data_IF_449264093479
#
_entry.id   IF_449264093479
#
_cell.length_a   1.000
_cell.length_b   1.000
_cell.length_c   1.000
_cell.angle_alpha   90.00
_cell.angle_beta   90.00
_cell.angle_gamma   90.00
#
_symmetry.space_group_name_H-M   'P 1'
#
loop_
_entity.id
_entity.type
_entity.pdbx_description
1 polymer ?
#
# COMPACT_ATOMS: atom_id res chain seq x y z
N UNK A 1 5.33 24.61 -4.78
CA UNK A 1 4.49 23.84 -5.74
C UNK A 1 5.12 22.74 -6.27
N UNK A 2 4.52 21.40 -5.98
CA UNK A 2 4.97 19.87 -6.44
C UNK A 2 5.38 20.47 -7.67
N UNK A 3 6.94 19.97 -8.22
CA UNK A 3 6.86 19.83 -9.33
C UNK A 3 6.35 18.60 -10.25
N UNK A 4 5.44 19.18 -11.25
CA UNK A 4 4.66 18.21 -11.83
C UNK A 4 5.24 16.77 -12.17
N UNK A 5 4.85 15.63 -11.73
CA UNK A 5 4.86 14.33 -12.67
C UNK A 5 3.88 14.19 -13.74
N UNK A 6 3.99 13.52 -14.40
CA UNK A 6 3.32 12.64 -15.53
C UNK A 6 1.95 11.93 -14.62
N UNK A 7 0.66 12.10 -15.55
CA UNK A 7 -0.19 11.55 -15.26
C UNK A 7 -0.37 10.16 -15.47
N UNK A 8 -1.03 8.61 -14.27
CA UNK A 8 -0.78 7.60 -14.20
C UNK A 8 -1.47 6.88 -15.72
N UNK A 9 -2.60 7.84 -16.04
CA UNK A 9 -3.10 7.21 -17.18
C UNK A 9 -1.99 7.26 -18.46
N UNK A 10 -1.19 8.23 -18.72
CA UNK A 10 0.15 8.54 -19.45
C UNK A 10 0.62 7.43 -19.59
N UNK A 11 1.87 7.29 -18.12
CA UNK A 11 2.61 6.49 -17.88
C UNK A 11 2.15 4.98 -18.28
N UNK A 12 0.90 4.39 -17.94
CA UNK A 12 0.02 3.15 -18.38
C UNK A 12 0.38 3.17 -19.94
N UNK A 13 -0.26 4.24 -20.38
CA UNK A 13 -0.10 4.03 -21.79
C UNK A 13 1.13 4.16 -22.53
N UNK A 14 2.11 4.48 -22.29
CA UNK A 14 3.71 3.93 -22.28
C UNK A 14 4.09 2.48 -22.43
N UNK A 15 3.70 2.46 -21.63
CA UNK A 15 3.74 1.02 -20.66
C UNK A 15 3.18 0.09 -21.75
N UNK A 16 1.85 -0.03 -22.18
CA UNK A 16 0.79 -0.51 -23.17
C UNK A 16 1.63 -1.01 -24.18
N UNK A 17 2.39 0.54 -24.71
CA UNK A 17 3.07 0.51 -26.04
C UNK A 17 4.69 0.08 -26.09
N UNK A 18 4.70 -0.69 -25.30
CA UNK A 18 6.42 -1.19 -25.15
C UNK A 18 7.18 0.10 -24.76
N UNK A 19 7.03 0.58 -23.90
CA UNK A 19 7.81 2.00 -23.59
C UNK A 19 7.89 1.65 -22.65
N UNK A 20 9.73 2.17 -22.42
CA UNK A 20 9.97 2.41 -20.73
C UNK A 20 8.84 3.81 -20.25
N UNK A 21 9.22 3.82 -18.71
CA UNK A 21 8.56 4.84 -18.02
C UNK A 21 10.00 4.49 -16.80
N UNK A 22 9.91 5.62 -16.20
CA UNK A 22 10.74 5.99 -14.38
C UNK A 22 9.36 5.83 -13.54
N UNK A 23 9.81 5.26 -12.33
CA UNK A 23 8.83 5.09 -11.40
C UNK A 23 9.58 5.40 -9.75
N UNK A 24 9.55 6.04 -9.28
CA UNK A 24 10.21 6.66 -7.97
C UNK A 24 9.44 6.59 -6.64
N UNK A 25 9.92 5.86 -5.69
CA UNK A 25 9.12 5.38 -4.44
C UNK A 25 9.39 6.60 -3.69
N UNK A 26 9.03 6.46 -2.44
CA UNK A 26 8.96 7.46 -1.27
C UNK A 26 10.43 8.18 -1.06
N UNK A 27 11.04 9.54 -0.70
CA UNK A 27 12.45 9.95 0.10
C UNK A 27 13.12 9.14 1.56
N UNK A 28 11.78 8.38 1.66
CA UNK A 28 12.04 7.62 3.62
C UNK A 28 11.54 6.47 3.21
N UNK A 29 12.19 5.77 2.01
CA UNK A 29 12.15 4.57 1.52
C UNK A 29 13.85 4.08 0.65
N UNK A 30 13.49 3.99 -0.32
CA UNK A 30 15.04 3.59 -1.15
C UNK A 30 15.46 5.27 -1.96
N UNK A 31 14.47 6.20 -1.89
CA UNK A 31 14.78 7.66 -2.84
C UNK A 31 15.26 7.39 -3.96
N UNK A 32 14.58 6.16 -4.77
CA UNK A 32 15.43 5.58 -5.89
C UNK A 32 14.43 6.12 -7.07
N UNK A 33 15.01 5.57 -8.17
CA UNK A 33 13.88 5.71 -9.54
C UNK A 33 14.75 4.93 -11.03
N UNK A 34 13.53 3.78 -10.91
CA UNK A 34 13.43 2.43 -12.10
C UNK A 34 12.91 2.44 -13.37
N UNK A 35 13.71 2.19 -14.11
CA UNK A 35 13.42 2.37 -15.88
C UNK A 35 12.49 0.75 -15.36
N UNK A 36 11.27 1.30 -16.04
CA UNK A 36 10.36 0.34 -16.07
C UNK A 36 9.68 -0.07 -17.27
N UNK A 37 9.47 -1.56 -18.02
CA UNK A 37 8.77 -1.61 -19.16
C UNK A 37 8.18 -3.41 -19.06
N UNK A 38 7.14 -3.68 -19.53
CA UNK A 38 6.47 -4.83 -19.66
C UNK A 38 7.25 -6.08 -20.66
N UNK A 39 7.81 -7.13 -20.23
CA UNK A 39 8.88 -7.91 -20.08
C UNK A 39 8.32 -8.40 -21.42
N UNK A 40 7.14 -8.49 -21.82
CA UNK A 40 6.61 -8.80 -23.41
C UNK A 40 7.14 -8.32 -24.26
N UNK A 41 7.64 -6.59 -24.54
CA UNK A 41 8.35 -6.00 -24.81
C UNK A 41 9.91 -5.74 -25.38
N UNK A 42 9.86 -6.76 -24.54
CA UNK A 42 11.77 -6.55 -24.16
C UNK A 42 12.21 -6.78 -25.72
N UNK A 43 13.28 -6.20 -25.65
CA UNK A 43 14.62 -5.94 -26.87
C UNK A 43 15.82 -5.77 -26.23
N UNK A 44 16.80 -6.32 -27.12
CA UNK A 44 18.16 -6.03 -27.15
C UNK A 44 18.62 -4.85 -26.69
N UNK A 45 17.81 -4.06 -27.47
CA UNK A 45 18.21 -2.30 -27.32
C UNK A 45 17.89 -2.05 -25.99
N UNK A 46 16.52 -2.43 -25.50
CA UNK A 46 15.91 -1.96 -24.46
C UNK A 46 16.93 -2.40 -22.92
N UNK A 47 17.63 -3.65 -22.92
CA UNK A 47 18.38 -4.51 -22.17
C UNK A 47 19.72 -3.24 -21.96
N UNK A 48 20.34 -3.06 -23.44
CA UNK A 48 21.31 -2.62 -23.89
C UNK A 48 21.27 -1.15 -23.09
N UNK A 49 20.17 -0.47 -23.66
CA UNK A 49 19.29 1.35 -22.92
C UNK A 49 19.70 0.94 -21.28
N UNK A 50 19.14 -0.04 -20.58
CA UNK A 50 18.97 -0.32 -18.82
C UNK A 50 20.69 -0.28 -18.29
N UNK A 51 21.03 -1.17 -19.44
CA UNK A 51 22.82 -1.33 -18.95
C UNK A 51 23.44 -0.54 -18.85
N UNK A 52 23.74 0.88 -20.12
CA UNK A 52 24.35 1.67 -20.33
C UNK A 52 23.65 2.96 -19.42
N UNK A 53 22.39 3.29 -19.82
CA UNK A 53 21.75 4.31 -18.94
C UNK A 53 21.12 4.23 -17.30
N UNK A 54 20.59 2.82 -17.75
CA UNK A 54 20.64 2.94 -15.46
C UNK A 54 21.61 2.40 -14.81
N UNK A 55 22.28 1.48 -15.02
CA UNK A 55 23.34 0.92 -14.94
C UNK A 55 23.30 -0.24 -13.89
N UNK A 56 22.00 0.13 -12.87
CA UNK A 56 21.42 -0.69 -12.19
C UNK A 56 21.52 -2.24 -12.28
N UNK A 57 21.00 -3.31 -11.92
CA UNK A 57 21.06 -4.73 -11.73
C UNK A 57 19.34 -4.57 -12.23
N UNK A 58 19.36 -5.49 -13.52
CA UNK A 58 18.21 -5.91 -14.59
C UNK A 58 17.65 -6.80 -14.02
N UNK A 59 16.55 -6.41 -13.52
CA UNK A 59 15.39 -7.85 -12.62
C UNK A 59 14.08 -8.09 -13.36
N UNK A 60 13.75 -8.85 -12.97
CA UNK A 60 12.32 -8.93 -13.68
C UNK A 60 11.15 -9.78 -12.72
N UNK A 61 10.17 -8.67 -12.66
CA UNK A 61 9.19 -8.12 -11.64
C UNK A 61 8.36 -9.62 -11.90
N UNK A 62 7.91 -10.32 -11.08
CA UNK A 62 6.54 -11.20 -11.74
C UNK A 62 5.97 -11.79 -10.38
N UNK A 63 4.95 -12.06 -10.66
CA UNK A 63 3.78 -13.35 -9.35
C UNK A 63 4.52 -14.57 -9.62
N UNK A 64 4.16 -15.01 -8.25
CA UNK A 64 4.41 -15.97 -7.56
C UNK A 64 3.95 -17.36 -8.06
N UNK A 65 2.43 -16.98 -8.46
CA UNK A 65 2.33 -18.21 -9.97
C UNK A 65 2.91 -18.56 -11.41
N UNK A 66 3.64 -17.16 -11.82
CA UNK A 66 4.50 -17.86 -12.89
C UNK A 66 5.86 -18.02 -12.43
N UNK A 67 6.02 -17.74 -11.54
CA UNK A 67 7.73 -17.95 -10.91
C UNK A 67 7.59 -19.55 -10.74
N UNK A 68 6.16 -20.22 -9.78
CA UNK A 68 6.07 -21.50 -9.74
C UNK A 68 5.81 -22.51 -10.89
N UNK A 69 4.98 -21.89 -12.20
CA UNK A 69 4.66 -22.17 -13.22
C UNK A 69 6.39 -22.84 -14.24
N UNK A 70 7.29 -21.70 -14.09
CA UNK A 70 8.77 -21.78 -14.53
C UNK A 70 9.45 -22.70 -13.37
N UNK A 71 9.02 -23.41 -12.74
CA UNK A 71 10.06 -24.00 -11.48
C UNK A 71 11.03 -23.12 -11.26
N UNK A 72 10.53 -21.91 -11.05
CA UNK A 72 12.09 -20.73 -10.23
C UNK A 72 11.95 -20.84 -8.79
N UNK A 73 12.68 -21.47 -8.34
CA UNK A 73 13.21 -21.21 -6.52
C UNK A 73 13.28 -20.26 -6.49
N UNK A 74 13.18 -20.15 -4.74
CA UNK A 74 13.91 -18.91 -3.69
C UNK A 74 15.45 -18.94 -3.71
N UNK A 75 15.79 -17.96 -3.57
CA UNK A 75 16.70 -17.96 -3.74
C UNK A 75 17.61 -18.19 -2.12
N UNK A 76 16.97 -17.22 -1.15
CA UNK A 76 17.11 -17.91 0.04
C UNK A 76 16.35 -18.32 0.91
N UNK A 77 16.41 -18.71 2.05
CA UNK A 77 15.56 -19.40 2.81
C UNK A 77 15.01 -18.56 3.82
N UNK A 78 15.89 -17.49 3.78
CA UNK A 78 15.12 -15.88 5.37
C UNK A 78 16.37 -15.41 4.50
N UNK A 79 15.23 -14.44 4.28
CA UNK A 79 15.51 -12.95 3.27
C UNK A 79 16.19 -11.73 4.68
N UNK A 80 17.52 -11.74 4.51
CA UNK A 80 18.00 -10.31 5.09
C UNK A 80 18.08 -9.37 4.86
N UNK A 81 17.74 -9.11 3.51
CA UNK A 81 17.20 -7.71 2.79
C UNK A 81 16.32 -6.85 3.94
N UNK A 82 16.97 -5.25 3.70
CA UNK A 82 16.55 -4.28 4.67
C UNK A 82 14.97 -4.04 4.31
N UNK A 83 14.53 -3.81 2.48
CA UNK A 83 13.55 -3.98 2.27
C UNK A 83 12.86 -4.97 1.57
N UNK A 84 13.02 -6.02 2.09
CA UNK A 84 12.66 -7.35 1.62
C UNK A 84 12.08 -7.84 0.66
N UNK A 85 13.46 -7.18 -0.31
CA UNK A 85 13.18 -7.60 -2.03
C UNK A 85 13.22 -8.85 -1.63
N UNK A 86 12.23 -9.49 -3.00
CA UNK A 86 12.33 -10.83 -2.97
C UNK A 86 12.96 -11.42 -3.65
N UNK A 87 14.20 -11.43 -3.98
CA UNK A 87 15.17 -12.30 -5.11
C UNK A 87 14.84 -14.09 -5.15
N UNK A 88 14.56 -14.13 -6.81
CA UNK A 88 14.66 -15.75 -7.08
C UNK A 88 15.54 -16.13 -7.22
N UNK A 89 16.27 -17.34 -7.55
CA UNK A 89 17.32 -17.95 -8.39
C UNK A 89 17.24 -17.43 -10.08
N UNK A 90 18.97 -16.81 -9.70
CA UNK A 90 18.39 -16.00 -11.59
C UNK A 90 19.08 -16.95 -12.56
N UNK A 91 18.55 -16.92 -13.17
CA UNK A 91 17.92 -17.58 -14.67
C UNK A 91 18.75 -17.18 -15.82
N UNK A 92 19.25 -18.24 -16.92
CA UNK A 92 19.03 -18.05 -18.18
C UNK A 92 18.16 -18.53 -19.08
N UNK A 93 17.76 -18.42 -20.72
CA UNK A 93 17.61 -19.40 -21.35
C UNK A 93 17.79 -20.45 -21.62
N UNK A 94 17.87 -21.78 -21.32
CA UNK A 94 18.55 -23.22 -21.63
C UNK A 94 19.11 -23.09 -23.13
N UNK A 95 18.96 -22.42 -24.14
CA UNK A 95 18.95 -22.65 -25.57
C UNK A 95 18.85 -21.17 -26.39
N UNK A 96 19.55 -20.84 -27.16
CA UNK A 96 19.21 -19.60 -28.00
C UNK A 96 20.56 -18.11 -27.66
N UNK A 97 21.43 -18.92 -26.78
CA UNK A 97 21.62 -18.40 -26.12
C UNK A 97 23.36 -18.50 -26.40
N UNK A 98 24.73 -17.95 -25.54
CA UNK A 98 25.49 -17.79 -25.43
C UNK A 98 26.43 -18.34 -24.55
N UNK A 99 26.55 -17.24 -23.37
CA UNK A 99 26.97 -16.90 -22.25
C UNK A 99 25.91 -16.05 -21.04
N UNK A 100 24.72 -15.38 -21.79
CA UNK A 100 23.83 -15.05 -21.05
C UNK A 100 23.66 -13.64 -20.84
N UNK A 101 24.83 -13.25 -20.58
CA UNK A 101 25.06 -11.92 -19.87
C UNK A 101 24.71 -10.77 -21.23
N UNK A 102 25.37 -10.77 -22.14
CA UNK A 102 25.14 -9.92 -23.72
C UNK A 102 23.54 -9.29 -23.36
N UNK A 103 23.14 -8.45 -24.60
CA UNK A 103 22.13 -7.54 -24.13
C UNK A 103 20.87 -8.35 -24.88
N UNK A 104 21.24 -9.42 -25.76
CA UNK A 104 20.76 -9.82 -26.52
C UNK A 104 20.41 -11.47 -26.43
N UNK A 105 21.05 -11.63 -25.48
CA UNK A 105 20.66 -12.85 -24.62
C UNK A 105 19.81 -12.80 -23.40
N UNK A 106 20.37 -12.01 -22.45
CA UNK A 106 19.35 -11.35 -21.49
C UNK A 106 18.06 -10.93 -22.09
N UNK A 107 18.18 -10.53 -23.27
CA UNK A 107 16.47 -10.20 -24.05
C UNK A 107 16.19 -11.23 -24.39
N UNK A 108 16.59 -12.27 -24.59
CA UNK A 108 15.93 -13.45 -25.26
C UNK A 108 15.63 -14.14 -23.55
N UNK A 109 16.08 -14.70 -22.76
CA UNK A 109 15.73 -15.16 -21.39
C UNK A 109 14.59 -14.41 -20.77
N UNK A 110 14.33 -13.13 -20.63
CA UNK A 110 13.42 -12.30 -20.28
C UNK A 110 11.96 -12.18 -21.55
N UNK A 111 12.29 -12.71 -22.29
CA UNK A 111 11.26 -12.96 -23.66
C UNK A 111 10.76 -14.66 -23.06
N UNK A 112 11.51 -15.18 -22.91
CA UNK A 112 11.16 -16.57 -22.35
C UNK A 112 10.22 -16.63 -21.21
N UNK A 113 10.51 -15.95 -20.10
CA UNK A 113 10.03 -15.62 -18.98
C UNK A 113 9.02 -14.67 -19.03
N UNK A 114 8.53 -13.88 -20.17
CA UNK A 114 7.07 -13.32 -20.51
C UNK A 114 6.61 -14.00 -21.61
N UNK A 115 6.56 -15.38 -21.85
CA UNK A 115 6.14 -16.40 -23.03
C UNK A 115 4.80 -17.00 -22.22
N UNK A 116 3.71 -17.29 -22.21
CA UNK A 116 2.48 -17.92 -21.84
C UNK A 116 3.04 -19.74 -21.69
N UNK A 117 3.18 -20.03 -22.65
CA UNK A 117 3.72 -21.50 -22.74
C UNK A 117 4.85 -21.78 -22.59
N UNK A 118 5.75 -21.23 -21.99
CA UNK A 118 7.30 -21.57 -21.33
C UNK A 118 6.85 -22.00 -20.30
N UNK A 119 7.99 -23.13 -20.24
CA UNK A 119 8.28 -24.46 -19.30
C UNK A 119 9.27 -24.47 -18.82
N UNK A 120 9.32 -25.37 -17.64
CA UNK A 120 10.47 -25.15 -16.73
C UNK A 120 12.08 -25.63 -17.36
N UNK A 121 11.64 -26.34 -18.62
CA UNK A 121 13.44 -26.76 -19.25
C UNK A 121 13.23 -25.65 -20.53
N UNK A 122 12.57 -25.00 -20.28
CA UNK A 122 13.34 -23.79 -21.51
C UNK A 122 14.50 -22.62 -20.36
N UNK A 123 14.37 -22.97 -19.35
CA UNK A 123 15.47 -21.93 -18.31
C UNK A 123 16.24 -22.62 -17.73
N UNK A 124 17.35 -22.27 -17.36
CA UNK A 124 18.60 -22.84 -16.36
C UNK A 124 18.63 -22.17 -15.60
N UNK A 125 19.06 -22.59 -14.39
CA UNK A 125 19.56 -21.86 -12.96
C UNK A 125 21.09 -22.30 -12.69
N UNK A 126 21.59 -21.70 -12.06
CA UNK A 126 22.04 -20.15 -12.25
C UNK A 126 21.90 -19.24 -13.53
N UNK A 127 21.68 -18.23 -14.00
CA UNK A 127 21.88 -17.20 -14.84
C UNK A 127 21.98 -15.56 -14.71
N UNK A 128 22.05 -15.21 -15.39
CA UNK A 128 22.57 -13.40 -16.03
C UNK A 128 20.96 -12.51 -15.35
N UNK A 129 19.77 -13.16 -15.83
CA UNK A 129 18.52 -12.21 -15.28
C UNK A 129 18.20 -12.70 -13.73
N UNK A 130 17.64 -11.76 -13.07
CA UNK A 130 17.26 -11.68 -11.68
C UNK A 130 15.40 -12.28 -11.35
N UNK A 131 14.93 -12.91 -11.40
CA UNK A 131 13.55 -13.02 -10.81
C UNK A 131 13.49 -12.39 -9.75
N UNK A 132 11.86 -11.67 -9.24
CA UNK A 132 11.85 -11.30 -8.40
C UNK A 132 9.98 -10.84 -8.12
N UNK A 133 9.88 -11.45 -6.92
CA UNK A 133 8.48 -12.22 -6.65
C UNK A 133 7.77 -10.67 -6.00
N UNK A 134 6.65 -10.48 -7.12
CA UNK A 134 6.03 -9.09 -6.28
C UNK A 134 5.08 -9.95 -5.48
N UNK A 135 4.43 -9.54 -4.21
CA UNK A 135 3.54 -9.52 -3.33
C UNK A 135 2.10 -9.60 -3.72
N UNK A 136 1.20 -10.60 -3.46
CA UNK A 136 0.05 -10.46 -3.91
C UNK A 136 -0.63 -9.49 -3.77
N UNK A 137 -1.80 -8.18 -4.13
CA UNK A 137 -2.04 -7.27 -4.00
C UNK A 137 -1.20 -6.25 -4.38
N UNK A 138 -0.14 -6.27 -4.79
CA UNK A 138 0.99 -5.32 -5.53
C UNK A 138 1.11 -4.59 -4.53
N UNK A 139 1.13 -2.93 -5.13
CA UNK A 139 1.59 -1.91 -4.31
C UNK A 139 0.73 -1.13 -3.32
N UNK A 140 -0.42 -2.35 -3.09
CA UNK A 140 -1.68 -1.80 -1.98
C UNK A 140 -0.81 -2.80 -0.66
N UNK A 141 0.11 -3.31 -0.91
CA UNK A 141 0.33 -4.50 0.32
C UNK A 141 1.99 -4.02 0.21
N UNK A 142 2.84 -3.81 -0.66
CA UNK A 142 3.89 -3.38 -0.77
C UNK A 142 4.58 -2.69 -1.70
N UNK A 143 4.35 -0.69 -0.71
CA UNK A 143 5.23 0.11 -1.77
C UNK A 143 6.59 -0.24 -2.63
N UNK A 144 6.78 -1.07 -3.17
CA UNK A 144 8.44 -1.37 -3.93
C UNK A 144 8.20 -1.20 -5.09
N UNK A 145 9.37 -1.02 -5.84
CA UNK A 145 9.45 -1.10 -7.66
C UNK A 145 9.17 -2.76 -7.91
N UNK A 146 9.17 -3.32 -7.20
CA UNK A 146 8.71 -5.07 -7.85
C UNK A 146 7.41 -4.82 -8.13
N UNK A 147 6.27 -4.80 -7.35
CA UNK A 147 4.90 -4.16 -7.05
C UNK A 147 4.94 -3.72 -7.92
N UNK A 148 5.42 -2.51 -7.93
CA UNK A 148 4.64 -0.91 -8.81
C UNK A 148 5.04 -1.88 -10.50
N UNK A 149 5.94 -2.03 -11.09
CA UNK A 149 6.14 -2.68 -12.25
C UNK A 149 5.16 -4.17 -12.51
N UNK A 150 4.90 -4.79 -11.62
CA UNK A 150 4.09 -5.76 -12.09
C UNK A 150 2.90 -5.06 -12.00
N UNK A 151 1.85 -4.70 -11.39
CA UNK A 151 0.94 -3.61 -11.46
C UNK A 151 0.62 -2.44 -12.59
N UNK A 152 1.85 -1.77 -13.16
CA UNK A 152 1.94 -0.93 -14.01
C UNK A 152 1.81 -2.46 -15.48
N UNK A 153 2.24 -3.28 -15.57
CA UNK A 153 1.92 -4.29 -16.98
C UNK A 153 1.01 -4.60 -16.60
N UNK A 154 0.09 -5.68 -15.58
CA UNK A 154 -1.44 -5.23 -15.61
C UNK A 154 -2.91 -4.24 -15.78
N UNK A 155 -1.99 -3.07 -15.50
CA UNK A 155 -3.30 -2.01 -15.64
C UNK A 155 -2.37 -1.30 -16.90
N UNK A 156 -1.62 -2.04 -17.54
CA UNK A 156 -1.41 -1.73 -19.00
C UNK A 156 -2.13 -2.89 -19.98
N UNK A 157 -2.38 -3.52 -19.40
CA UNK A 157 -3.37 -4.75 -20.42
C UNK A 157 -2.14 -6.00 -20.71
N UNK A 158 -0.98 -5.86 -20.32
CA UNK A 158 0.15 -6.73 -20.10
C UNK A 158 -0.02 -8.13 -19.46
N UNK A 159 0.84 -8.38 -19.84
CA UNK A 159 0.93 -9.95 -18.77
C UNK A 159 1.93 -9.24 -17.20
N UNK A 160 1.62 -10.04 -16.17
CA UNK A 160 1.72 -9.62 -15.12
C UNK A 160 3.98 -9.66 -14.84
N UNK A 161 4.58 -9.56 -15.99
CA UNK A 161 5.57 -9.68 -15.67
C UNK A 161 6.29 -8.23 -16.59
N UNK A 162 7.05 -7.73 -16.05
CA UNK A 162 7.99 -6.74 -15.94
C UNK A 162 9.43 -6.26 -16.15
N UNK A 163 10.37 -5.84 -16.58
CA UNK A 163 11.59 -5.80 -16.14
C UNK A 163 12.00 -4.38 -16.12
N UNK A 164 12.35 -4.40 -14.51
CA UNK A 164 12.90 -3.19 -13.82
C UNK A 164 14.97 -2.97 -14.06
N UNK A 165 15.24 -1.41 -13.86
CA UNK A 165 16.37 -1.37 -13.75
C UNK A 165 16.72 0.50 -13.20
N UNK A 166 17.70 -0.14 -12.16
CA UNK A 166 17.30 1.06 -11.03
C UNK A 166 18.49 2.11 -11.82
N UNK A 167 18.32 3.49 -11.84
CA UNK A 167 19.34 4.47 -12.22
C UNK A 167 20.47 5.37 -11.29
N UNK A 168 21.50 4.94 -11.81
CA UNK A 168 22.75 5.38 -11.49
C UNK A 168 23.15 6.81 -12.04
N UNK A 169 23.59 7.73 -11.24
CA UNK A 169 24.62 8.92 -12.13
C UNK A 169 25.77 7.88 -12.69
N UNK A 170 26.41 8.85 -13.23
CA UNK A 170 27.99 8.79 -13.97
C UNK A 170 29.08 7.97 -13.30
N UNK A 171 28.53 8.84 -11.75
CA UNK A 171 29.93 8.30 -10.80
C UNK A 171 30.01 7.27 -9.84
N UNK A 172 28.34 6.46 -10.20
CA UNK A 172 28.17 5.43 -9.82
C UNK A 172 27.21 5.65 -8.42
N UNK A 173 27.23 6.57 -8.43
CA UNK A 173 25.74 7.05 -6.91
C UNK A 173 24.54 6.88 -7.40
N UNK A 174 23.40 6.49 -6.94
CA UNK A 174 21.72 6.37 -6.92
C UNK A 174 21.59 7.96 -7.58
N UNK A 175 20.74 7.88 -8.63
CA UNK A 175 19.94 9.00 -8.95
C UNK A 175 18.81 9.53 -8.49
N UNK A 176 19.16 10.65 -7.67
CA UNK A 176 17.41 11.06 -6.99
C UNK A 176 16.81 12.01 -7.88
N UNK A 177 15.80 12.30 -7.48
CA UNK A 177 14.92 13.16 -8.09
C UNK A 177 15.28 14.57 -9.27
N UNK A 178 15.75 14.74 -8.60
CA UNK A 178 16.37 16.07 -9.93
C UNK A 178 17.15 15.38 -10.88
N UNK A 179 18.16 14.10 -10.56
CA UNK A 179 18.87 13.61 -11.93
C UNK A 179 17.68 13.04 -12.46
N UNK A 180 17.49 12.46 -12.30
CA UNK A 180 15.70 11.50 -12.41
C UNK A 180 14.92 12.27 -13.45
N UNK A 181 14.88 13.06 -13.19
CA UNK A 181 13.94 14.30 -13.89
C UNK A 181 14.70 14.97 -14.96
N UNK A 182 16.35 15.17 -15.38
CA UNK A 182 17.47 15.21 -16.45
C UNK A 182 17.48 14.05 -17.12
N UNK A 183 17.16 12.90 -16.50
CA UNK A 183 17.59 11.42 -17.30
C UNK A 183 16.17 11.36 -17.81
N UNK A 184 15.27 11.48 -17.28
CA UNK A 184 13.25 11.66 -18.08
C UNK A 184 13.51 12.65 -19.03
N UNK A 185 13.94 13.47 -19.31
CA UNK A 185 13.97 14.84 -20.37
C UNK A 185 14.51 14.61 -21.69
N UNK A 186 16.58 14.47 -20.98
CA UNK A 186 17.10 13.57 -21.98
C UNK A 186 16.32 12.32 -22.62
N UNK A 187 15.91 11.27 -22.36
CA UNK A 187 15.85 10.45 -22.43
C UNK A 187 13.75 10.23 -23.13
N UNK A 188 13.64 11.49 -22.96
CA UNK A 188 11.57 11.27 -23.53
C UNK A 188 11.08 10.29 -22.48
N UNK A 189 11.23 9.86 -21.46
CA UNK A 189 10.86 9.35 -20.52
C UNK A 189 9.71 9.95 -20.17
N UNK A 190 8.74 9.52 -19.60
CA UNK A 190 7.65 9.92 -18.59
C UNK A 190 8.12 9.52 -16.57
N UNK A 191 8.17 10.07 -16.22
CA UNK A 191 8.42 9.68 -14.81
C UNK A 191 7.19 10.35 -13.92
N UNK A 192 6.72 9.07 -13.26
CA UNK A 192 5.76 8.81 -11.94
C UNK A 192 6.32 8.72 -10.71
N UNK A 193 5.05 8.52 -9.55
CA UNK A 193 5.47 7.97 -8.25
C UNK A 193 4.81 6.84 -8.19
N UNK A 194 5.34 5.97 -7.12
CA UNK A 194 4.36 4.61 -6.30
C UNK A 194 3.36 5.72 -5.51
N UNK A 195 3.48 6.29 -5.06
CA UNK A 195 1.77 6.80 -4.07
C UNK A 195 1.57 7.44 -5.75
N UNK A 196 1.47 8.01 -6.71
CA UNK A 196 0.44 8.13 -7.49
C UNK A 196 -0.19 7.03 -8.16
N UNK A 197 0.44 5.78 -8.00
CA UNK A 197 -0.11 4.69 -8.77
C UNK A 197 -0.91 3.96 -7.10
N UNK A 198 -0.83 3.96 -6.27
CA UNK A 198 -1.50 3.51 -5.35
C UNK A 198 -2.93 4.26 -5.20
N UNK A 199 -2.60 6.03 -5.20
CA UNK A 199 -4.09 6.45 -5.14
C UNK A 199 -4.99 6.76 -6.75
N UNK A 200 -3.92 5.49 -7.49
CA UNK A 200 -4.59 5.79 -8.89
C UNK A 200 -5.56 4.31 -9.13
N UNK A 201 -5.16 3.63 -8.02
CA UNK A 201 -4.81 1.78 -7.59
C UNK A 201 -6.79 1.82 -6.99
N UNK A 202 -6.32 2.64 -5.78
CA UNK A 202 -7.18 2.75 -5.06
C UNK A 202 -8.77 3.52 -4.94
N UNK A 203 -8.72 4.53 -6.28
CA UNK A 203 -9.77 4.85 -6.44
C UNK A 203 -10.38 4.20 -7.89
N UNK A 204 -10.15 3.34 -8.46
CA UNK A 204 -10.52 2.15 -9.47
C UNK A 204 -10.84 0.97 -9.29
N UNK A 205 -10.59 0.69 -8.11
CA UNK A 205 -10.11 -0.87 -7.85
C UNK A 205 -11.30 -1.08 -6.49
N UNK A 206 -12.65 -1.88 -6.78
CA UNK A 206 -13.54 -2.41 -5.49
C UNK A 206 -12.18 -3.36 -5.17
N UNK A 207 -11.68 -2.99 -3.47
CA UNK A 207 -10.60 -3.87 -3.03
C UNK A 207 -11.66 -4.39 -1.12
N UNK A 208 -12.61 -4.60 -1.76
CA UNK A 208 -13.71 -4.90 -0.50
C UNK A 208 -14.90 -5.37 -0.92
N UNK A 209 -15.25 -6.67 -0.14
CA UNK A 209 -16.47 -7.12 -0.81
C UNK A 209 -17.46 -7.21 0.30
N UNK A 210 -18.40 -6.72 0.35
CA UNK A 210 -19.86 -7.27 0.92
C UNK A 210 -20.16 -8.60 1.25
N UNK A 211 -19.77 -8.98 2.70
CA UNK A 211 -19.96 -10.73 2.43
C UNK A 211 -21.44 -10.92 3.20
N UNK A 212 -21.70 -10.15 3.99
CA UNK A 212 -23.65 -10.72 5.33
C UNK A 212 -23.38 -9.46 5.72
N UNK A 213 -25.37 -9.63 6.24
CA UNK A 213 -25.40 -8.45 7.28
C UNK A 213 -26.48 -9.30 8.14
N UNK A 214 -26.74 -9.09 9.37
CA UNK A 214 -26.69 -9.45 10.38
C UNK A 214 -28.15 -8.34 11.20
N UNK A 215 -28.83 -7.79 11.96
CA UNK A 215 -29.56 -7.12 13.13
C UNK A 215 -28.45 -7.09 14.28
N UNK A 216 -27.72 -6.40 14.88
CA UNK A 216 -27.25 -6.33 16.18
C UNK A 216 -27.91 -5.39 17.12
N UNK A 217 -28.84 -5.92 18.06
CA UNK A 217 -29.22 -5.52 19.46
C UNK A 217 -27.85 -4.86 19.83
N UNK A 218 -27.83 -3.93 20.84
CA UNK A 218 -26.26 -3.71 21.70
C UNK A 218 -27.52 -2.93 22.57
N UNK A 219 -26.97 -2.32 24.20
CA UNK A 219 -26.89 -1.76 24.86
C UNK A 219 -26.83 0.14 24.21
N UNK A 220 -26.40 0.67 23.36
CA UNK A 220 -26.98 1.56 22.50
C UNK A 220 -28.11 1.58 21.47
N UNK A 221 -28.54 0.84 21.55
CA UNK A 221 -30.21 0.30 20.82
C UNK A 221 -29.08 -0.82 19.36
N UNK A 222 -30.40 -0.96 18.52
CA UNK A 222 -30.49 -1.18 17.65
C UNK A 222 -29.46 -1.20 16.17
N UNK A 223 -28.24 -1.87 15.92
CA UNK A 223 -27.65 -1.44 14.54
C UNK A 223 -27.65 -2.57 13.67
N UNK A 224 -27.52 -2.17 12.15
CA UNK A 224 -27.34 -3.29 11.45
C UNK A 224 -25.45 -3.61 10.94
N UNK A 225 -25.06 -5.09 11.36
CA UNK A 225 -23.81 -5.51 11.40
C UNK A 225 -23.29 -5.95 9.82
N UNK A 226 -22.84 -5.23 8.97
CA UNK A 226 -22.41 -5.77 7.83
C UNK A 226 -20.79 -6.07 8.10
N UNK A 227 -20.77 -7.45 7.52
CA UNK A 227 -19.59 -7.78 7.60
C UNK A 227 -18.72 -7.78 5.98
N UNK A 228 -17.49 -7.08 6.10
CA UNK A 228 -16.74 -7.18 4.58
C UNK A 228 -15.09 -7.63 4.60
N UNK A 229 -15.06 -7.95 3.78
CA UNK A 229 -13.86 -9.05 3.10
C UNK A 229 -12.89 -8.00 2.76
N UNK A 230 -11.47 -7.71 3.27
CA UNK A 230 -10.71 -7.02 2.23
C UNK A 230 -10.53 -8.16 0.95
N UNK A 231 -9.60 -7.82 -0.09
CA UNK A 231 -9.65 -8.85 -1.45
C UNK A 231 -8.16 -8.57 -1.53
N UNK A 232 -7.39 -7.61 -0.72
CA UNK A 232 -6.07 -7.36 -0.66
C UNK A 232 -5.25 -8.58 0.25
N UNK A 233 -5.54 -8.95 1.08
CA UNK A 233 -4.96 -10.00 2.19
C UNK A 233 -6.43 -10.56 2.88
N UNK A 234 -7.53 -10.61 2.41
CA UNK A 234 -8.78 -11.28 3.19
C UNK A 234 -9.16 -11.08 4.71
N UNK A 235 -8.50 -9.96 5.08
CA UNK A 235 -8.82 -9.56 6.66
C UNK A 235 -10.73 -9.08 6.33
N UNK A 236 -11.18 -9.19 7.25
CA UNK A 236 -12.68 -9.18 7.75
C UNK A 236 -12.83 -7.05 8.32
N UNK A 237 -13.60 -6.56 8.45
CA UNK A 237 -13.73 -5.33 8.74
C UNK A 237 -15.36 -5.76 9.01
N UNK A 238 -15.62 -4.79 9.95
CA UNK A 238 -17.10 -4.05 10.24
C UNK A 238 -17.78 -2.75 10.04
N UNK A 239 -19.11 -2.87 9.28
CA UNK A 239 -19.56 -1.54 9.66
C UNK A 239 -20.84 -1.41 10.38
N UNK A 240 -21.56 -0.99 11.56
CA UNK A 240 -22.51 -0.84 12.09
C UNK A 240 -23.16 0.47 11.90
N UNK A 241 -24.39 0.12 11.27
CA UNK A 241 -25.16 1.27 10.53
C UNK A 241 -26.30 1.00 11.21
N UNK A 242 -27.01 2.38 11.16
CA UNK A 242 -28.02 2.79 11.99
C UNK A 242 -29.03 3.70 10.82
N UNK A 243 -30.16 3.24 10.59
CA UNK A 243 -31.15 3.49 9.98
C UNK A 243 -30.74 3.60 8.77
N UNK A 244 -31.62 4.34 7.71
CA UNK A 244 -31.43 4.62 6.33
C UNK A 244 -30.22 5.51 5.93
N UNK A 245 -28.97 5.11 5.10
CA UNK A 245 -27.97 6.51 5.33
C UNK A 245 -27.56 6.52 3.72
N UNK A 246 -28.12 5.84 2.57
CA UNK A 246 -28.00 5.60 0.87
C UNK A 246 -28.10 6.47 0.48
N UNK A 247 -27.20 7.26 0.20
CA UNK A 247 -28.14 8.87 -1.05
C UNK A 247 -28.72 10.20 0.33
N UNK A 248 -28.35 9.79 1.80
CA UNK A 248 -28.51 10.88 2.45
C UNK A 248 -27.63 11.84 2.48
N UNK A 249 -27.39 13.49 3.07
CA UNK A 249 -26.44 14.06 3.29
C UNK A 249 -26.70 14.62 4.70
N UNK A 250 -25.50 14.77 5.16
CA UNK A 250 -25.16 14.90 6.68
C UNK A 250 -24.49 13.59 7.67
N UNK A 251 -24.68 12.20 7.24
CA UNK A 251 -24.82 10.84 8.00
C UNK A 251 -23.63 11.30 8.47
N UNK A 252 -23.40 10.97 10.29
CA UNK A 252 -23.14 11.07 11.08
C UNK A 252 -21.98 9.60 11.32
N UNK A 253 -20.75 9.77 10.72
CA UNK A 253 -19.75 8.47 10.77
C UNK A 253 -18.60 8.34 11.64
N UNK A 254 -18.19 7.51 11.91
CA UNK A 254 -17.39 7.11 12.91
C UNK A 254 -16.27 6.05 12.32
N UNK A 255 -14.89 6.52 11.74
CA UNK A 255 -13.81 4.92 11.31
C UNK A 255 -13.50 5.00 12.23
N UNK A 256 -13.54 4.14 13.23
CA UNK A 256 -13.03 2.90 14.12
C UNK A 256 -11.73 2.61 13.80
N UNK A 257 -10.79 2.65 14.58
CA UNK A 257 -9.24 1.49 14.39
C UNK A 257 -9.30 0.03 15.62
N UNK A 258 -9.56 -0.62 15.23
CA UNK A 258 -9.76 -1.55 16.40
C UNK A 258 -8.22 -1.38 17.46
N UNK A 259 -8.80 -1.63 19.06
CA UNK A 259 -7.92 -1.81 20.07
C UNK A 259 -8.54 -2.69 20.78
N UNK A 260 -7.96 -3.82 20.71
CA UNK A 260 -8.07 -5.15 21.67
C UNK A 260 -8.52 -4.88 22.92
N UNK A 261 -7.30 -4.40 23.32
CA UNK A 261 -7.10 -3.94 24.90
C UNK A 261 -7.71 -2.66 25.80
N UNK A 262 -8.11 -1.72 24.53
CA UNK A 262 -9.39 -0.45 24.90
C UNK A 262 -10.52 -0.94 24.59
N UNK A 263 -11.22 -1.47 23.83
CA UNK A 263 -12.44 -1.75 23.35
C UNK A 263 -13.07 -2.83 23.48
N UNK A 264 -12.41 -4.16 24.00
CA UNK A 264 -12.73 -5.43 24.75
C UNK A 264 -12.48 -5.46 26.45
N UNK A 265 -11.26 -5.20 26.30
CA UNK A 265 -10.65 -5.22 27.53
C UNK A 265 -10.92 -3.93 28.74
N UNK A 266 -11.19 -3.00 28.30
CA UNK A 266 -11.93 -1.69 28.80
C UNK A 266 -10.01 -0.65 29.43
N UNK A 267 -9.52 -1.02 28.48
CA UNK A 267 -7.88 -0.51 28.95
C UNK A 267 -7.79 1.10 29.63
N UNK A 268 -7.52 1.38 30.63
CA UNK A 268 -7.19 2.96 30.96
C UNK A 268 -6.00 3.60 30.71
N UNK A 269 -5.14 2.81 29.71
CA UNK A 269 -4.39 3.77 29.06
C UNK A 269 -4.70 4.18 28.01
N UNK A 270 -5.29 3.96 27.03
CA UNK A 270 -5.60 4.82 26.03
C UNK A 270 -7.54 5.28 26.21
N UNK A 271 -8.00 5.69 25.60
CA UNK A 271 -9.15 5.94 25.01
C UNK A 271 -10.12 5.62 23.99
N UNK A 272 -9.47 4.39 23.64
CA UNK A 272 -10.50 3.99 22.14
C UNK A 272 -11.75 3.18 22.60
N UNK A 273 -11.92 2.08 23.37
CA UNK A 273 -13.33 1.41 24.37
C UNK A 273 -14.32 2.83 23.99
N UNK A 274 -13.90 3.92 25.20
CA UNK A 274 -14.95 4.77 25.37
C UNK A 274 -15.22 5.85 24.37
N UNK A 275 -14.12 6.26 23.60
CA UNK A 275 -14.51 6.83 22.04
C UNK A 275 -15.45 5.64 21.40
N UNK A 276 -15.77 4.54 21.40
CA UNK A 276 -16.21 3.51 20.39
C UNK A 276 -17.83 3.97 20.88
N UNK A 277 -17.66 3.96 22.54
CA UNK A 277 -19.31 3.70 22.74
C UNK A 277 -19.83 5.32 22.79
N UNK A 278 -19.00 6.11 23.09
CA UNK A 278 -19.22 7.26 22.82
C UNK A 278 -20.19 7.54 21.63
N UNK A 279 -19.19 7.28 20.19
CA UNK A 279 -19.35 6.99 19.11
C UNK A 279 -21.27 6.34 18.49
N UNK A 280 -21.04 5.20 19.25
CA UNK A 280 -22.56 4.15 19.38
C UNK A 280 -23.48 5.18 19.95
N UNK A 281 -23.48 5.66 20.83
CA UNK A 281 -24.61 6.41 21.81
C UNK A 281 -24.42 8.03 20.49
N UNK A 282 -24.06 8.56 20.25
CA UNK A 282 -24.13 9.60 19.74
C UNK A 282 -24.74 9.32 17.94
N UNK A 283 -24.40 7.66 17.61
CA UNK A 283 -24.98 7.68 16.37
C UNK A 283 -26.21 7.18 16.48
N UNK A 284 -26.63 6.42 17.40
CA UNK A 284 -27.92 5.91 17.69
C UNK A 284 -28.70 7.28 18.33
N UNK A 285 -28.17 8.49 19.40
CA UNK A 285 -29.12 9.38 19.63
C UNK A 285 -29.85 10.26 17.98
N UNK A 286 -28.32 10.24 17.19
CA UNK A 286 -28.96 10.95 16.10
C UNK A 286 -30.05 10.05 15.26
N UNK A 287 -29.96 8.53 15.12
CA UNK A 287 -31.19 7.92 14.55
C UNK A 287 -30.37 7.32 13.34
N UNK A 288 -29.46 8.36 13.05
CA UNK A 288 -28.49 7.64 11.41
C UNK A 288 -26.99 8.05 11.13
N UNK A 289 -26.71 6.98 10.86
CA UNK A 289 -25.17 6.74 10.80
C UNK A 289 -24.08 5.79 11.47
N UNK A 290 -22.96 5.95 10.94
CA UNK A 290 -22.46 4.35 10.80
C UNK A 290 -21.08 4.96 11.29
N UNK A 291 -20.31 3.42 12.11
CA UNK A 291 -19.38 3.15 12.65
C UNK A 291 -18.76 2.20 11.94
N UNK A 292 -17.97 2.42 10.97
CA UNK A 292 -16.25 1.78 10.26
C UNK A 292 -15.54 0.99 11.42
N UNK A 293 -15.74 -0.22 11.47
CA UNK A 293 -14.60 -0.81 12.63
C UNK A 293 -13.75 -1.45 11.67
N UNK A 294 -12.30 -0.78 11.71
CA UNK A 294 -11.46 -1.27 10.85
C UNK A 294 -10.63 -2.03 12.07
N UNK A 295 -10.31 -3.48 11.36
CA UNK A 295 -9.35 -4.53 12.02
C UNK A 295 -7.98 -4.12 11.93
N UNK A 296 -7.76 -2.88 12.14
CA UNK A 296 -5.74 -2.59 12.23
C UNK A 296 -5.30 -2.33 13.69
N UNK A 297 -5.21 -3.07 14.42
CA UNK A 297 -4.59 -2.94 15.84
C UNK A 297 -3.17 -2.34 15.80
N UNK A 298 -3.24 -1.64 17.07
CA UNK A 298 -1.58 -0.64 16.94
C UNK A 298 -1.75 0.34 16.04
N UNK A 299 -2.44 0.69 15.34
CA UNK A 299 -2.53 2.00 14.13
C UNK A 299 -1.93 0.94 12.99
N UNK A 300 -1.79 -0.80 12.57
CA UNK A 300 -1.42 -1.18 11.70
C UNK A 300 -0.54 -1.94 11.68
N UNK A 301 0.58 -1.74 13.26
CA UNK A 301 1.64 -2.13 13.43
C UNK A 301 1.11 -4.18 13.90
N UNK A 302 -0.05 -4.13 14.68
CA UNK A 302 -0.50 -5.48 15.11
C UNK A 302 -0.27 -5.61 16.89
N UNK A 303 -1.29 -6.38 16.87
CA UNK A 303 -0.98 -6.47 19.05
C UNK A 303 0.24 -6.80 19.18
N UNK A 304 1.72 -7.50 19.03
CA UNK A 304 2.38 -7.99 19.44
C UNK A 304 3.52 -6.58 19.55
N UNK A 305 3.57 -5.69 18.33
CA UNK A 305 4.62 -4.70 18.29
C UNK A 305 3.72 -3.61 19.47
N UNK A 306 2.82 -3.53 19.25
CA UNK A 306 1.47 -2.63 20.47
C UNK A 306 1.81 -2.66 21.83
N UNK A 307 1.83 -4.25 22.25
CA UNK A 307 2.23 -4.83 23.17
C UNK A 307 3.97 -4.31 24.15
N UNK A 308 4.76 -4.48 23.10
CA UNK A 308 6.59 -4.57 22.64
C UNK A 308 6.66 -2.73 23.34
N UNK A 309 5.15 -1.73 22.60
CA UNK A 309 5.33 -0.50 22.51
C UNK A 309 5.14 -0.06 23.78
N UNK A 310 3.98 -0.86 24.55
CA UNK A 310 3.76 -0.16 26.39
C UNK A 310 5.02 -0.74 26.67
N UNK A 311 5.26 -1.77 26.71
CA UNK A 311 6.64 -1.95 27.77
C UNK A 311 7.80 -0.93 27.54
N UNK A 312 8.19 -0.19 26.21
CA UNK A 312 8.88 0.70 26.64
C UNK A 312 8.39 1.97 26.62
N UNK A 313 7.22 2.30 26.62
CA UNK A 313 6.89 3.28 27.83
C UNK A 313 6.34 3.72 28.97
N UNK A 314 6.58 2.17 29.64
CA UNK A 314 6.60 1.70 31.49
C UNK A 314 8.15 2.03 31.12
N UNK A 315 9.27 2.51 30.58
CA UNK A 315 10.31 2.69 30.86
C UNK A 315 10.36 3.97 30.45
N UNK A 316 9.50 5.07 30.34
CA UNK A 316 9.73 6.36 30.50
C UNK A 316 9.33 7.15 28.64
N UNK A 317 9.50 6.21 27.70
CA UNK A 317 9.27 6.53 26.56
C UNK A 317 8.10 6.99 26.04
N UNK A 318 7.87 8.34 25.07
CA UNK A 318 6.41 8.21 24.60
C UNK A 318 6.04 7.50 23.62
N UNK A 319 4.60 7.04 23.21
CA UNK A 319 3.89 6.47 22.04
C UNK A 319 4.50 6.27 20.52
N UNK A 320 5.68 7.93 20.17
CA UNK A 320 6.49 8.30 19.05
C UNK A 320 7.67 7.72 19.46
N UNK A 321 8.72 7.68 20.19
CA UNK A 321 9.61 7.04 20.54
C UNK A 321 9.59 5.54 20.61
N UNK A 322 8.33 4.86 21.42
CA UNK A 322 8.66 3.64 21.23
C UNK A 322 8.42 2.91 20.04
N UNK A 323 7.47 3.22 19.21
CA UNK A 323 7.57 3.15 17.98
C UNK A 323 8.62 3.39 17.04
N UNK A 324 9.03 4.15 16.81
CA UNK A 324 10.61 4.43 16.17
C UNK A 324 11.53 3.41 17.20
N UNK A 325 11.67 3.24 18.17
CA UNK A 325 12.63 2.31 18.39
C UNK A 325 12.21 0.73 18.05
N UNK A 326 11.11 0.67 18.02
CA UNK A 326 11.01 -0.89 17.81
C UNK A 326 11.14 -0.60 16.07
N UNK A 327 11.35 -0.08 15.40
CA UNK A 327 11.62 0.36 13.61
C UNK A 327 9.61 0.34 12.88
N UNK A 328 8.94 0.66 13.54
CA UNK A 328 7.76 1.42 13.08
C UNK A 328 7.16 2.89 12.78
N UNK A 329 6.87 3.07 11.84
CA UNK A 329 6.31 4.37 11.24
C UNK A 329 5.34 4.63 12.27
N UNK A 330 5.47 6.03 12.56
CA UNK A 330 4.23 6.91 13.21
C UNK A 330 2.44 6.17 13.38
N UNK A 331 2.36 6.04 11.76
CA UNK A 331 1.13 5.77 11.63
C UNK A 331 0.46 4.73 10.21
N UNK A 332 0.41 3.40 10.44
CA UNK A 332 -0.06 2.33 9.28
C UNK A 332 -1.59 2.23 8.62
N UNK A 333 -1.88 3.02 8.97
CA UNK A 333 -3.53 3.05 8.47
C UNK A 333 -3.79 2.71 7.69
N UNK A 334 -4.59 1.88 6.91
CA UNK A 334 -5.23 1.51 5.51
C UNK A 334 -6.93 2.68 5.81
N UNK A 335 -6.50 3.91 4.97
CA UNK A 335 -7.51 4.76 5.24
C UNK A 335 -8.80 4.31 3.63
N UNK A 336 -8.29 4.01 2.65
CA UNK A 336 -8.84 3.51 1.57
C UNK A 336 -9.59 2.58 2.05
N UNK A 337 -9.51 1.60 2.52
CA UNK A 337 -10.50 0.52 2.73
C UNK A 337 -12.02 0.71 3.50
N UNK A 338 -11.61 1.60 4.16
CA UNK A 338 -12.60 2.46 4.77
C UNK A 338 -13.24 3.50 3.95
N UNK A 339 -12.77 4.21 3.54
CA UNK A 339 -13.36 4.60 2.26
C UNK A 339 -14.54 4.37 1.28
N UNK A 340 -13.78 2.83 1.34
CA UNK A 340 -14.51 2.03 0.17
C UNK A 340 -16.09 1.17 0.85
N UNK A 341 -15.73 1.08 1.64
CA UNK A 341 -16.79 0.76 2.45
C UNK A 341 -17.86 1.74 2.97
N UNK A 342 -17.65 2.78 3.20
CA UNK A 342 -18.15 3.51 3.32
C UNK A 342 -19.06 4.34 1.69
N UNK A 343 -18.33 4.09 0.73
CA UNK A 343 -19.00 4.36 -0.23
C UNK A 343 -20.04 3.38 -0.79
N UNK A 344 -19.84 2.01 -0.21
CA UNK A 344 -20.57 0.77 -0.74
C UNK A 344 -21.66 1.21 -0.14
N UNK A 345 -21.38 1.79 1.44
CA UNK A 345 -23.15 2.21 1.78
C UNK A 345 -24.05 2.94 1.07
N UNK A 346 -23.18 3.71 -0.40
CA UNK A 346 -23.90 4.51 -0.56
C UNK A 346 -23.64 5.91 -0.23
N UNK A 347 -22.61 6.80 0.58
CA UNK A 347 -22.66 7.54 1.45
C UNK A 347 -21.88 8.41 0.41
N UNK A 348 -22.13 9.78 0.13
CA UNK A 348 -21.46 10.61 -0.52
C UNK A 348 -20.81 12.03 0.75
N UNK A 349 -21.73 12.87 1.33
CA UNK A 349 -21.47 13.88 2.05
C UNK A 349 -21.66 13.63 3.83
N UNK A 350 -20.77 13.52 4.46
CA UNK A 350 -20.47 13.05 5.85
C UNK A 350 -20.22 14.30 6.81
N UNK A 351 -20.58 13.76 8.29
CA UNK A 351 -20.19 14.54 9.21
C UNK A 351 -19.02 13.51 9.67
N UNK A 352 -18.34 13.83 10.16
CA UNK A 352 -16.89 12.90 10.95
C UNK A 352 -16.61 13.21 12.12
N UNK A 353 -16.87 12.38 12.83
CA UNK A 353 -17.06 12.30 13.88
C UNK A 353 -15.03 12.08 14.52
N UNK A 354 -14.64 12.57 14.63
CA UNK A 354 -13.08 12.66 15.02
C UNK A 354 -12.12 14.08 15.49
N UNK A 355 -11.39 13.36 16.28
CA UNK A 355 -10.69 14.41 16.94
C UNK A 355 -9.65 14.65 16.51
N UNK A 356 -8.97 14.28 15.08
CA UNK A 356 -7.72 14.15 14.05
C UNK A 356 -8.17 14.62 13.11
N UNK A 357 -7.33 16.09 12.90
CA UNK A 357 -7.48 17.02 11.81
C UNK A 357 -7.05 16.11 10.73
N UNK A 358 -5.59 15.49 10.85
CA UNK A 358 -5.21 14.95 9.78
C UNK A 358 -6.26 13.59 9.31
N UNK A 359 -6.74 13.25 10.01
CA UNK A 359 -7.96 12.07 9.14
C UNK A 359 -8.50 12.87 8.07
N UNK A 360 -8.68 13.83 7.80
CA UNK A 360 -9.64 14.43 6.91
C UNK A 360 -8.67 14.54 4.75
N UNK A 361 -7.76 13.90 5.16
CA UNK A 361 -7.00 13.83 4.00
C UNK A 361 -7.50 12.33 3.49
N UNK A 362 -7.77 11.98 2.21
CA UNK A 362 -7.90 10.65 1.01
C UNK A 362 -9.35 10.08 1.31
N UNK A 363 -10.30 10.78 1.84
CA UNK A 363 -11.72 10.33 1.66
C UNK A 363 -12.22 10.92 0.46
N UNK A 364 -12.08 12.13 -0.19
CA UNK A 364 -12.45 12.90 -1.60
C UNK A 364 -12.35 12.01 -2.68
N UNK A 365 -11.43 10.85 -3.04
CA UNK A 365 -10.64 10.58 -3.54
C UNK A 365 -11.86 9.31 -4.02
N UNK A 366 -12.55 8.98 -3.02
CA UNK A 366 -14.16 7.96 -3.15
C UNK A 366 -14.80 8.76 -3.29
N UNK A 367 -14.69 9.87 -3.87
CA UNK A 367 -16.70 10.57 -3.75
C UNK A 367 -17.21 10.92 -2.81
N UNK A 368 -16.19 10.89 -0.97
CA UNK A 368 -17.04 11.31 -0.25
C UNK A 368 -16.47 12.73 0.22
N UNK A 369 -16.93 13.48 0.56
CA UNK A 369 -17.27 14.73 0.98
C UNK A 369 -17.54 14.62 2.30
N UNK A 370 -16.27 15.23 3.24
CA UNK A 370 -16.66 15.56 4.53
C UNK A 370 -17.14 16.93 5.09
N UNK A 371 -18.62 17.32 5.09
CA UNK A 371 -19.15 17.91 5.27
C UNK A 371 -18.66 18.97 6.85
N UNK A 372 -18.77 18.12 7.55
CA UNK A 372 -18.63 18.76 9.28
C UNK A 372 -17.38 17.77 10.27
N UNK A 373 -16.46 18.16 10.74
CA UNK A 373 -15.59 17.53 11.61
C UNK A 373 -16.38 17.72 13.03
N UNK A 374 -17.03 16.54 13.46
CA UNK A 374 -18.01 16.45 14.62
C UNK A 374 -16.86 15.41 15.95
N UNK A 375 -16.47 16.72 17.02
CA UNK A 375 -15.76 16.11 18.21
C UNK A 375 -16.12 14.86 19.03
N UNK A 376 -15.43 13.61 19.10
CA UNK A 376 -15.52 12.58 20.18
C UNK A 376 -15.02 12.94 21.31
N UNK A 377 -15.77 13.73 22.49
CA UNK A 377 -15.07 13.96 23.53
C UNK A 377 -15.17 12.54 24.55
N UNK A 378 -14.09 12.34 25.43
CA UNK A 378 -14.11 11.48 26.89
C UNK A 378 -13.17 12.15 27.68
N UNK A 379 -13.95 12.13 28.96
CA UNK A 379 -13.06 12.23 30.52
C UNK A 379 -11.90 11.79 30.44
N UNK A 380 -10.60 12.41 30.42
CA UNK A 380 -9.40 11.85 30.61
C UNK A 380 -9.19 11.20 31.82
N UNK A 381 -8.55 10.22 32.40
CA UNK A 381 -8.19 9.71 33.43
C UNK A 381 -6.23 9.58 33.87
N UNK A 382 -6.57 9.20 35.17
CA UNK A 382 -5.31 9.13 35.48
C UNK A 382 -4.18 8.53 34.90
N UNK A 383 -4.12 7.30 33.83
CA UNK A 383 -3.38 7.00 33.56
C UNK A 383 -3.46 6.87 31.86
N UNK A 384 -4.64 7.97 30.95
CA UNK A 384 -3.84 8.47 29.96
C UNK A 384 -4.15 9.77 29.80
N UNK A 385 -3.53 10.65 30.55
CA UNK A 385 -3.51 11.85 30.79
C UNK A 385 -2.03 12.46 29.54
N UNK A 386 -1.29 11.67 30.07
CA UNK A 386 0.19 12.04 29.90
C UNK A 386 -0.10 11.24 28.08
N UNK A 387 -0.77 10.24 27.90
CA UNK A 387 -0.79 9.83 26.42
C UNK A 387 -1.89 10.83 25.43
N UNK A 388 -2.66 11.56 25.79
CA UNK A 388 -3.68 12.57 25.50
C UNK A 388 -2.98 14.21 25.12
N UNK A 389 -2.27 14.13 26.43
CA UNK A 389 -1.18 15.28 25.97
C UNK A 389 -0.27 15.23 25.10
N UNK A 390 0.35 13.94 24.89
CA UNK A 390 1.02 13.69 23.59
C UNK A 390 0.29 13.69 22.40
N UNK A 391 -0.89 13.01 22.10
CA UNK A 391 -1.68 13.56 21.09
C UNK A 391 -1.99 14.97 20.98
N UNK A 392 -2.77 15.36 21.55
CA UNK A 392 -2.71 17.38 21.20
C UNK A 392 -1.11 17.48 20.60
N UNK A 393 -0.16 17.97 21.66
CA UNK A 393 0.84 18.26 21.62
C UNK A 393 1.70 18.05 20.39
N UNK A 394 1.61 16.53 19.86
CA UNK A 394 2.45 16.24 18.71
C UNK A 394 2.17 15.40 17.33
N UNK A 395 0.33 14.96 17.26
CA UNK A 395 -0.20 14.92 16.12
C UNK A 395 -1.04 16.26 16.29
N UNK A 396 -1.41 16.81 16.85
CA UNK A 396 -2.57 17.63 16.05
C UNK A 396 -3.89 17.58 16.86
N UNK A 397 -4.39 16.70 17.74
CA UNK A 397 -5.53 16.67 18.18
C UNK A 397 -5.91 17.63 18.58
N UNK A 398 -7.35 17.92 18.17
CA UNK A 398 -8.49 18.58 19.04
C UNK A 398 -9.23 18.03 20.01
N UNK A 399 -9.06 18.06 21.25
CA UNK A 399 -8.83 16.96 22.40
C UNK A 399 -9.72 18.38 23.50
#
# INVERSE_FOLDING_TARGET
MRPSFDSLESVIADIRRGRMVILVDDADRENEGDLIMAAEFVTPKAVNFMAKHGRGLICVPTTGERLKQLGIEEMVKRNQDTFKTDFQVSVDAARGITTGISAADRAHTIAILARPTALPEDLVQPGHVFPLRAKPGGVLRRAGHTEAAVDLAELAGCRPIAVICEIMNDDGSMARLPQLRKFARRHRLKIATIADLIEYRRSREKLIEHVETIRLPTDYGEFDLRLYRSRLDGQHHLALVKGDVAGRAGVLVRVHSECLTGDVFGSRRCDCGPQLHQAMRQIAAAGRGVIVYMRQEGRGIGLPAKIKAYKLQEAGLDTVQANEKLGYPMDLREYGLGAQILADLGLKKIRLLTNNPRKLVGLAGYGLEITEQVPIRVPPNPHNARYLETKRKKMGHLL
#
